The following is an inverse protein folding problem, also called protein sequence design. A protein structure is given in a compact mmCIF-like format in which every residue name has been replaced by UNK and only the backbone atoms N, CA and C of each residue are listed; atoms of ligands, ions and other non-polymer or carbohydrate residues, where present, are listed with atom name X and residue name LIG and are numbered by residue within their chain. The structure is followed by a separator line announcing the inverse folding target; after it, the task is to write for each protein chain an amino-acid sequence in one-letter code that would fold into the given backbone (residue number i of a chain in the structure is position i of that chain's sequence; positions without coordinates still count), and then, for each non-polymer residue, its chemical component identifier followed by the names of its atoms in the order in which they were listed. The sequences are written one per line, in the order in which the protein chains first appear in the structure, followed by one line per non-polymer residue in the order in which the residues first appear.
data_IF_148498677159
#
_entry.id   IF_148498677159
#
_cell.length_a   1.000
_cell.length_b   1.000
_cell.length_c   1.000
_cell.angle_alpha   90.00
_cell.angle_beta   90.00
_cell.angle_gamma   90.00
#
_symmetry.space_group_name_H-M   'P 1'
#
loop_
_entity.id
_entity.type
_entity.pdbx_description
1 polymer ?
#
# COMPACT_ATOMS: atom_id res chain seq x y z
N UNK A 1 10.26 49.04 -9.55
CA UNK A 1 11.01 48.01 -10.01
C UNK A 1 10.58 46.81 -9.63
N UNK A 2 9.47 46.07 -9.74
CA UNK A 2 8.49 44.68 -9.70
C UNK A 2 9.48 43.80 -9.56
N UNK A 3 9.87 42.70 -8.50
CA UNK A 3 10.57 41.69 -8.69
C UNK A 3 9.28 40.57 -8.87
N UNK A 4 9.87 39.63 -9.53
CA UNK A 4 8.84 38.09 -9.24
C UNK A 4 9.14 36.81 -7.99
N UNK A 5 8.00 36.87 -7.60
CA UNK A 5 7.96 35.21 -6.84
C UNK A 5 8.16 34.53 -7.91
N UNK A 6 9.09 33.41 -7.39
CA UNK A 6 9.29 32.44 -8.08
C UNK A 6 8.78 30.92 -6.71
N UNK A 7 7.73 30.31 -7.43
CA UNK A 7 7.17 29.43 -6.55
C UNK A 7 7.43 27.42 -7.37
N UNK A 8 8.14 27.13 -6.56
CA UNK A 8 8.43 25.40 -7.09
C UNK A 8 7.53 24.61 -6.25
N UNK A 9 6.89 23.28 -6.78
CA UNK A 9 6.11 22.34 -6.24
C UNK A 9 7.35 21.31 -6.65
N UNK A 10 7.65 20.47 -5.11
CA UNK A 10 7.50 19.37 -5.54
C UNK A 10 6.80 18.12 -5.98
N UNK A 11 6.72 17.31 -7.00
CA UNK A 11 6.13 16.27 -7.01
C UNK A 11 6.45 15.18 -6.05
N UNK A 12 5.30 13.94 -5.97
CA UNK A 12 5.74 12.63 -5.25
C UNK A 12 6.73 12.52 -5.85
N UNK A 13 7.06 12.44 -7.46
CA UNK A 13 8.48 11.58 -7.35
C UNK A 13 9.79 11.99 -7.11
N UNK A 14 9.42 13.60 -6.39
CA UNK A 14 10.81 14.14 -6.12
C UNK A 14 11.09 14.83 -6.74
N UNK A 15 10.92 15.33 -8.03
CA UNK A 15 11.43 16.10 -8.80
C UNK A 15 10.21 17.37 -8.89
N UNK A 16 11.10 18.35 -9.19
CA UNK A 16 9.81 20.03 -9.32
C UNK A 16 9.10 19.83 -9.97
N UNK A 17 7.94 20.94 -10.09
CA UNK A 17 7.28 21.08 -10.91
C UNK A 17 8.28 22.16 -11.97
N UNK A 18 7.63 22.88 -13.06
CA UNK A 18 8.02 23.97 -13.46
C UNK A 18 7.43 25.42 -12.64
N UNK A 19 8.63 25.88 -12.93
CA UNK A 19 8.42 27.12 -11.76
C UNK A 19 7.35 28.27 -12.21
N UNK A 20 6.81 28.63 -11.33
CA UNK A 20 5.63 29.68 -11.44
C UNK A 20 6.30 30.97 -11.03
N UNK A 21 6.27 31.75 -11.94
CA UNK A 21 6.72 33.39 -11.40
C UNK A 21 5.41 34.02 -11.12
N UNK A 22 5.40 34.94 -10.24
CA UNK A 22 4.57 35.82 -9.75
C UNK A 22 5.11 37.64 -9.86
N UNK A 23 4.74 38.53 -9.91
CA UNK A 23 5.00 39.63 -9.88
C UNK A 23 4.58 40.27 -8.86
N UNK A 24 5.47 40.62 -7.87
CA UNK A 24 5.74 41.00 -7.00
C UNK A 24 5.82 42.99 -6.74
N UNK A 25 5.27 43.87 -6.29
CA UNK A 25 5.50 45.64 -6.51
C UNK A 25 5.68 45.83 -4.82
N UNK A 26 6.58 46.61 -4.20
CA UNK A 26 7.08 46.98 -3.22
C UNK A 26 5.72 48.13 -2.55
N UNK A 27 5.14 47.50 -1.84
CA UNK A 27 4.31 48.21 -1.11
C UNK A 27 2.38 48.30 -1.54
N UNK A 28 2.66 47.19 -2.78
CA UNK A 28 1.28 46.75 -3.22
C UNK A 28 1.11 45.28 -2.71
N UNK A 29 -0.34 45.14 -2.41
CA UNK A 29 -0.86 44.09 -1.90
C UNK A 29 -1.68 43.16 -3.57
N UNK A 30 -0.99 42.40 -3.77
CA UNK A 30 -1.13 41.04 -4.88
C UNK A 30 -2.05 39.89 -4.13
N UNK A 31 -3.21 39.70 -4.67
CA UNK A 31 -3.56 38.63 -4.57
C UNK A 31 -3.67 37.69 -6.01
N UNK A 32 -3.36 36.72 -5.95
CA UNK A 32 -3.63 36.09 -7.38
C UNK A 32 -3.63 34.59 -6.91
N UNK A 33 -4.25 33.68 -7.56
CA UNK A 33 -3.87 32.28 -7.23
C UNK A 33 -3.20 31.55 -8.37
N UNK A 34 -2.35 30.45 -7.64
CA UNK A 34 -1.29 29.42 -8.00
C UNK A 34 -2.22 28.42 -7.61
N UNK A 35 -2.19 27.46 -8.75
CA UNK A 35 -2.88 26.18 -8.54
C UNK A 35 -1.89 24.99 -8.71
N UNK A 36 -2.10 24.39 -7.81
CA UNK A 36 -1.23 23.13 -7.81
C UNK A 36 -2.03 21.94 -7.67
N UNK A 37 -1.85 21.42 -8.49
CA UNK A 37 -2.82 19.83 -8.77
C UNK A 37 -2.32 19.13 -8.06
N UNK A 38 -2.96 17.90 -7.34
CA UNK A 38 -2.90 17.14 -6.35
C UNK A 38 -2.78 15.99 -7.05
N UNK A 39 -2.39 14.89 -7.34
CA UNK A 39 -2.16 13.65 -8.12
C UNK A 39 -2.20 12.53 -7.06
N UNK A 40 -2.22 12.20 -5.86
CA UNK A 40 -2.60 11.50 -5.00
C UNK A 40 -1.14 10.89 -4.15
N UNK A 41 -1.60 10.21 -2.86
CA UNK A 41 -0.43 10.27 -1.99
C UNK A 41 -0.64 11.08 -0.75
N UNK A 42 0.60 11.36 -0.31
CA UNK A 42 0.78 12.79 0.50
C UNK A 42 1.52 13.96 0.31
N UNK A 43 1.58 15.10 -0.51
CA UNK A 43 2.18 15.63 -0.97
C UNK A 43 2.62 17.31 -0.36
N UNK A 44 3.90 17.34 0.13
CA UNK A 44 4.58 18.62 0.67
C UNK A 44 5.08 19.63 0.26
N UNK A 45 4.00 20.76 0.09
CA UNK A 45 4.59 21.80 -0.87
C UNK A 45 5.71 23.06 0.18
N UNK A 46 6.77 22.73 0.35
CA UNK A 46 7.46 23.77 1.07
C UNK A 46 7.42 25.45 0.20
N UNK A 47 7.00 25.87 1.12
CA UNK A 47 6.93 27.58 1.16
C UNK A 47 8.22 27.93 1.27
N UNK A 48 8.73 27.26 2.06
CA UNK A 48 10.36 28.25 2.44
C UNK A 48 11.03 28.46 1.54
N UNK A 49 10.84 28.37 -0.07
CA UNK A 49 11.71 28.81 -0.89
C UNK A 49 11.30 30.16 -1.90
N UNK A 50 10.96 31.21 -1.13
CA UNK A 50 10.55 31.92 -2.03
C UNK A 50 11.87 32.94 -2.32
N UNK A 51 12.05 33.39 -3.62
CA UNK A 51 13.17 33.66 -3.76
C UNK A 51 12.17 35.05 -5.33
N UNK A 52 12.92 36.07 -4.88
CA UNK A 52 12.39 37.02 -6.01
C UNK A 52 13.44 37.00 -7.11
N UNK A 53 12.94 36.64 -8.09
CA UNK A 53 13.76 36.88 -9.68
C UNK A 53 13.77 38.37 -10.75
N UNK A 54 14.41 38.79 -10.69
CA UNK A 54 14.57 40.48 -11.34
C UNK A 54 14.54 40.20 -12.71
N UNK A 55 14.09 41.19 -13.37
CA UNK A 55 14.21 41.13 -14.90
C UNK A 55 15.83 40.82 -15.72
N UNK A 56 16.82 40.91 -14.81
CA UNK A 56 17.98 40.65 -15.41
C UNK A 56 18.54 38.93 -15.07
N UNK A 57 17.50 38.00 -14.68
CA UNK A 57 17.80 36.60 -14.38
C UNK A 57 18.34 36.78 -12.89
N UNK A 58 18.63 37.47 -12.46
CA UNK A 58 19.43 37.54 -10.86
C UNK A 58 18.17 37.05 -10.20
N UNK A 59 18.34 36.12 -9.01
CA UNK A 59 17.71 35.77 -7.91
C UNK A 59 18.83 36.14 -6.49
N UNK A 60 17.13 36.82 -5.58
CA UNK A 60 17.47 36.96 -4.67
C UNK A 60 16.83 36.40 -3.75
N UNK A 61 16.90 35.46 -2.26
CA UNK A 61 16.20 35.05 -1.46
C UNK A 61 15.53 36.15 -0.70
N UNK A 62 14.16 36.06 -0.79
CA UNK A 62 13.28 36.64 -0.20
C UNK A 62 13.33 36.82 1.40
N UNK A 63 14.30 37.72 2.44
CA UNK A 63 14.02 37.71 3.48
C UNK A 63 13.56 38.55 4.32
N UNK A 64 12.54 37.92 4.58
CA UNK A 64 11.26 38.64 5.70
C UNK A 64 10.74 37.75 6.57
N UNK A 65 9.69 37.87 7.18
CA UNK A 65 8.59 36.93 8.03
C UNK A 65 7.35 36.97 7.32
N UNK A 66 7.17 35.41 6.76
CA UNK A 66 6.16 34.85 5.97
C UNK A 66 5.28 34.04 6.89
N UNK A 67 3.85 34.37 6.95
CA UNK A 67 2.94 33.55 7.24
C UNK A 67 1.90 32.40 6.17
N UNK A 68 1.73 31.52 6.58
CA UNK A 68 0.80 30.45 5.66
C UNK A 68 -0.64 30.26 6.59
N UNK A 69 -1.31 30.41 6.08
CA UNK A 69 -3.37 30.32 6.56
C UNK A 69 -3.75 29.15 5.70
N UNK A 70 -4.59 28.57 6.34
CA UNK A 70 -5.62 28.21 5.21
C UNK A 70 -7.03 29.08 5.42
N UNK A 71 -7.30 29.34 4.07
CA UNK A 71 -7.99 30.38 4.31
C UNK A 71 -9.29 30.29 2.80
N UNK A 72 -10.78 30.77 3.02
CA UNK A 72 -11.60 30.65 2.33
C UNK A 72 -11.15 31.59 0.56
N UNK A 73 -12.16 31.58 -0.46
CA UNK A 73 -11.66 31.84 -2.07
C UNK A 73 -11.45 33.50 -1.47
N UNK A 74 -12.32 34.45 -0.53
CA UNK A 74 -11.75 35.43 -0.46
C UNK A 74 -10.60 35.71 0.79
N UNK A 75 -10.15 34.97 0.83
CA UNK A 75 -8.81 35.30 1.86
C UNK A 75 -8.66 34.77 3.11
N UNK A 76 -9.85 34.66 3.59
CA UNK A 76 -10.57 35.00 4.96
C UNK A 76 -9.95 33.67 5.70
N UNK A 77 -9.74 33.27 6.85
CA UNK A 77 -9.29 32.37 7.59
C UNK A 77 -10.30 31.82 7.46
N UNK A 78 -10.00 30.19 7.14
CA UNK A 78 -10.66 28.68 7.10
C UNK A 78 -10.35 28.02 7.54
N UNK A 79 -10.15 26.80 8.35
CA UNK A 79 -9.92 25.10 7.89
C UNK A 79 -10.13 24.50 6.88
N UNK A 80 -9.27 23.40 6.65
CA UNK A 80 -9.32 22.61 6.28
C UNK A 80 -8.89 21.22 6.67
N UNK A 81 -9.97 20.25 6.31
CA UNK A 81 -9.51 18.88 7.09
C UNK A 81 -8.55 18.23 6.25
N UNK A 82 -8.07 18.59 5.17
CA UNK A 82 -7.05 17.79 4.52
C UNK A 82 -6.08 18.62 3.82
N UNK A 83 -5.95 19.48 4.30
CA UNK A 83 -4.48 20.56 4.13
C UNK A 83 -4.35 21.41 5.47
N UNK A 84 -3.07 21.02 6.06
CA UNK A 84 -2.12 21.70 6.79
C UNK A 84 -1.33 22.43 6.74
N UNK A 85 -1.28 23.32 7.37
CA UNK A 85 -0.01 24.47 7.53
C UNK A 85 1.00 24.27 8.67
N UNK A 86 2.08 23.89 8.48
CA UNK A 86 3.50 23.70 9.46
C UNK A 86 4.09 25.00 9.44
N UNK A 87 4.27 26.27 9.77
CA UNK A 87 5.27 27.35 9.54
C UNK A 87 4.81 27.59 8.04
N UNK A 88 6.03 27.31 7.07
CA UNK A 88 5.72 27.73 5.76
C UNK A 88 5.95 26.26 5.31
N UNK A 89 5.30 25.47 5.47
CA UNK A 89 4.91 24.05 4.90
C UNK A 89 3.93 23.80 4.91
N UNK A 90 2.78 23.44 3.68
CA UNK A 90 1.18 23.51 3.19
C UNK A 90 1.86 21.82 2.81
N UNK A 91 1.14 20.69 3.46
CA UNK A 91 0.80 19.29 3.15
C UNK A 91 -0.99 19.18 2.96
N UNK A 92 -0.55 18.36 1.60
CA UNK A 92 -1.99 18.30 1.60
C UNK A 92 -1.89 16.40 1.35
N UNK A 93 -3.21 15.77 2.10
CA UNK A 93 -3.11 14.44 1.89
C UNK A 93 -4.40 13.51 1.06
N UNK A 94 -4.13 13.00 -0.13
CA UNK A 94 -4.96 12.53 -0.67
C UNK A 94 -6.26 11.59 -0.12
N UNK A 95 -7.63 12.23 -0.73
CA UNK A 95 -8.43 11.55 -0.03
C UNK A 95 -8.96 10.61 -1.26
N UNK A 96 -9.18 9.38 -0.78
CA UNK A 96 -9.59 8.50 -1.66
C UNK A 96 -11.13 8.15 -1.18
N UNK A 97 -12.15 7.72 -1.91
CA UNK A 97 -13.68 7.24 -2.08
C UNK A 97 -13.70 5.71 -1.64
N UNK A 98 -12.89 5.41 -1.02
CA UNK A 98 -13.35 3.81 -0.63
C UNK A 98 -13.44 4.13 1.07
N UNK A 99 -14.36 3.04 1.36
CA UNK A 99 -14.14 2.32 2.77
C UNK A 99 -12.89 2.34 3.31
N UNK A 100 -11.96 3.59 4.34
CA UNK A 100 -11.16 3.06 4.73
C UNK A 100 -10.86 2.07 6.29
N UNK A 101 -11.82 1.12 5.98
CA UNK A 101 -12.46 0.02 7.46
C UNK A 101 -11.03 -0.51 8.24
N UNK A 102 -9.94 -0.78 7.28
CA UNK A 102 -8.93 -1.56 7.09
C UNK A 102 -7.82 -0.59 8.02
N UNK A 103 -7.45 0.85 7.96
CA UNK A 103 -6.64 2.38 8.26
C UNK A 103 -7.22 2.02 9.80
N UNK A 104 -8.18 2.29 9.76
CA UNK A 104 -8.82 2.62 10.97
C UNK A 104 -8.80 1.83 12.56
N UNK A 105 -9.36 0.48 12.02
CA UNK A 105 -8.88 -0.50 12.40
C UNK A 105 -7.75 -0.95 14.14
N UNK A 106 -7.98 -0.83 15.22
CA UNK A 106 -6.84 -0.53 16.30
C UNK A 106 -5.67 -1.83 15.34
N UNK A 107 -4.57 -1.66 15.42
CA UNK A 107 -3.33 -2.29 15.26
C UNK A 107 -2.93 -3.81 15.85
N UNK A 108 -2.91 -4.60 15.69
CA UNK A 108 -2.58 -6.02 16.22
C UNK A 108 -1.14 -6.03 16.79
N UNK A 109 -1.12 -7.09 17.66
CA UNK A 109 0.34 -7.18 18.06
C UNK A 109 0.75 -9.03 18.43
N UNK A 110 1.37 -9.22 17.25
CA UNK A 110 1.94 -10.70 17.90
C UNK A 110 0.69 -11.67 17.10
N UNK A 111 0.26 -11.07 16.17
CA UNK A 111 -1.37 -12.06 15.65
C UNK A 111 -0.78 -13.22 14.80
N UNK A 112 -1.23 -14.68 14.76
CA UNK A 112 -1.21 -15.71 14.48
C UNK A 112 -1.71 -15.93 13.17
N UNK A 113 -1.76 -15.73 11.81
CA UNK A 113 -2.30 -15.87 11.28
C UNK A 113 -2.93 -17.11 11.16
N UNK A 114 -2.25 -18.37 11.34
CA UNK A 114 -2.71 -20.12 11.06
C UNK A 114 -3.57 -20.19 12.17
N UNK A 115 -3.64 -19.44 13.45
CA UNK A 115 -4.38 -19.40 14.76
C UNK A 115 -5.67 -18.41 14.65
N UNK A 116 -6.08 -17.60 13.50
CA UNK A 116 -6.38 -16.11 13.35
C UNK A 116 -6.63 -15.48 15.07
N UNK A 117 -5.63 -15.65 15.27
CA UNK A 117 -4.90 -14.71 16.49
C UNK A 117 -5.52 -15.62 17.84
N UNK A 118 -5.75 -17.08 17.46
CA UNK A 118 -6.00 -18.10 18.92
C UNK A 118 -4.67 -18.36 19.50
N UNK A 119 -4.94 -19.61 20.29
CA UNK A 119 -3.52 -20.02 20.69
C UNK A 119 -3.41 -22.01 20.22
N UNK A 120 -4.14 -22.41 19.25
CA UNK A 120 -4.34 -23.72 18.69
C UNK A 120 -4.26 -23.23 17.20
N UNK A 121 -3.26 -23.82 16.64
CA UNK A 121 -2.43 -23.96 15.24
C UNK A 121 -4.26 -25.07 14.55
N UNK A 122 -5.11 -23.88 13.62
CA UNK A 122 -6.04 -24.65 12.64
C UNK A 122 -5.81 -24.99 11.54
N UNK A 123 -5.19 -24.05 10.88
CA UNK A 123 -5.05 -24.05 9.37
C UNK A 123 -3.64 -23.24 8.76
N UNK A 124 -3.11 -23.65 8.21
CA UNK A 124 -1.77 -23.39 7.36
C UNK A 124 -2.82 -23.16 5.84
N UNK A 125 -2.00 -22.38 5.15
CA UNK A 125 -2.24 -21.59 3.76
C UNK A 125 -1.20 -21.36 3.25
N UNK A 126 -1.39 -21.62 2.15
CA UNK A 126 -0.33 -20.82 0.80
C UNK A 126 -0.80 -19.10 0.62
N UNK A 127 -2.28 -18.67 0.64
CA UNK A 127 -2.46 -17.21 0.84
C UNK A 127 -2.94 -16.73 2.19
N UNK A 128 -2.40 -15.95 2.96
CA UNK A 128 -3.16 -15.53 4.23
C UNK A 128 -4.00 -14.13 4.00
N UNK A 129 -4.53 -14.10 4.56
CA UNK A 129 -5.59 -12.38 4.45
C UNK A 129 -5.24 -11.80 5.68
N UNK A 130 -4.66 -10.47 5.42
CA UNK A 130 -4.54 -9.31 6.78
C UNK A 130 -5.67 -7.94 6.37
N UNK A 131 -6.23 -7.44 7.85
CA UNK A 131 -7.69 -6.76 7.38
C UNK A 131 -6.85 -5.36 8.49
N UNK A 132 -5.80 -5.09 8.67
CA UNK A 132 -5.53 -4.03 9.41
C UNK A 132 -3.90 -4.03 9.73
N UNK A 133 -3.50 -2.80 10.35
CA UNK A 133 -1.95 -2.66 10.51
C UNK A 133 -1.34 -3.46 12.16
N UNK A 134 -0.32 -3.45 12.11
CA UNK A 134 0.09 -4.99 13.19
C UNK A 134 1.16 -5.52 12.79
N UNK A 135 1.53 -6.53 13.54
CA UNK A 135 2.18 -7.86 13.61
C UNK A 135 2.31 -9.08 13.89
N UNK A 136 2.23 -9.28 12.58
CA UNK A 136 1.55 -10.31 12.13
C UNK A 136 2.97 -12.19 12.19
N UNK A 137 2.20 -13.47 12.39
CA UNK A 137 3.00 -15.01 11.92
C UNK A 137 2.52 -15.84 11.42
N UNK A 138 3.24 -16.59 11.39
CA UNK A 138 2.60 -17.48 10.49
C UNK A 138 3.63 -18.66 10.14
N UNK A 139 3.30 -20.08 11.01
CA UNK A 139 4.76 -21.39 10.51
C UNK A 139 4.80 -21.27 9.49
N UNK A 140 6.19 -22.11 9.16
CA UNK A 140 6.94 -22.60 8.18
C UNK A 140 6.84 -24.09 7.30
N UNK A 141 5.06 -23.85 6.90
CA UNK A 141 4.68 -25.08 6.81
C UNK A 141 3.93 -25.04 5.28
N UNK A 142 4.38 -25.82 4.50
CA UNK A 142 3.85 -25.72 3.11
C UNK A 142 2.54 -26.18 2.64
N UNK A 143 1.89 -24.55 2.41
CA UNK A 143 0.71 -24.46 2.02
C UNK A 143 -0.71 -24.47 3.08
N UNK A 144 -1.50 -25.86 2.43
CA UNK A 144 -2.61 -26.13 3.85
C UNK A 144 -1.74 -27.57 4.06
N UNK A 145 -0.39 -27.56 4.48
CA UNK A 145 -0.31 -29.32 4.98
C UNK A 145 -0.33 -29.43 6.39
N UNK A 146 -0.94 -28.27 7.10
CA UNK A 146 -1.57 -28.58 8.30
C UNK A 146 -3.27 -28.35 8.05
N UNK A 147 -4.41 -28.69 8.50
CA UNK A 147 -5.72 -28.94 8.42
C UNK A 147 -6.40 -28.96 9.72
N UNK A 148 -7.20 -28.48 10.20
CA UNK A 148 -7.82 -28.37 11.77
C UNK A 148 -6.90 -28.73 12.77
N UNK A 149 -5.46 -28.25 12.79
CA UNK A 149 -4.46 -28.63 13.75
C UNK A 149 -4.13 -30.18 13.87
N UNK A 150 -4.02 -30.53 12.42
CA UNK A 150 -3.69 -31.90 11.84
C UNK A 150 -2.39 -32.02 11.14
N UNK A 151 -1.91 -33.43 10.68
CA UNK A 151 -1.16 -32.98 9.29
C UNK A 151 -2.06 -33.40 8.16
N UNK A 152 -2.32 -32.55 7.29
CA UNK A 152 -2.58 -32.70 6.00
C UNK A 152 -1.88 -33.13 4.73
N UNK A 153 -1.58 -34.71 4.26
CA UNK A 153 -0.67 -35.38 3.85
C UNK A 153 -0.67 -34.95 2.65
N UNK A 154 -2.27 -35.07 2.01
CA UNK A 154 -2.79 -34.75 0.44
C UNK A 154 -1.77 -33.37 0.10
N UNK A 155 -1.55 -32.37 1.01
CA UNK A 155 -1.65 -31.04 0.47
C UNK A 155 0.30 -31.26 0.21
N UNK A 156 1.10 -32.37 0.84
CA UNK A 156 2.44 -32.19 0.27
C UNK A 156 2.86 -34.12 -0.11
N UNK A 157 2.17 -34.47 -0.85
CA UNK A 157 2.67 -36.17 -0.95
C UNK A 157 1.07 -36.35 -2.16
N UNK A 158 1.21 -36.83 -3.18
CA UNK A 158 0.24 -37.66 -3.51
C UNK A 158 0.36 -39.05 -4.51
N UNK A 159 -0.79 -39.89 -4.16
CA UNK A 159 -0.79 -41.41 -4.78
C UNK A 159 -1.35 -41.48 -6.18
N UNK A 160 -1.80 -40.08 -6.51
CA UNK A 160 -2.36 -40.25 -8.14
C UNK A 160 -1.11 -40.34 -9.03
N UNK A 161 -1.47 -40.68 -10.11
CA UNK A 161 -0.55 -40.85 -11.49
C UNK A 161 -0.82 -40.43 -12.64
N UNK A 162 -0.01 -39.68 -13.13
CA UNK A 162 0.18 -39.48 -14.75
C UNK A 162 0.71 -37.88 -15.33
N UNK A 163 0.60 -38.00 -16.44
CA UNK A 163 2.28 -37.21 -16.82
C UNK A 163 2.11 -35.77 -16.54
N UNK A 164 0.90 -35.22 -16.07
CA UNK A 164 0.85 -33.98 -14.98
C UNK A 164 0.52 -33.86 -13.77
N UNK A 165 1.29 -34.85 -13.02
CA UNK A 165 1.00 -34.76 -11.40
C UNK A 165 2.35 -34.90 -11.27
N UNK A 166 2.70 -34.07 -10.42
CA UNK A 166 3.83 -33.92 -8.96
C UNK A 166 3.79 -35.43 -8.57
N UNK A 167 4.41 -36.50 -8.56
CA UNK A 167 4.57 -37.17 -7.53
C UNK A 167 5.88 -38.20 -7.70
N UNK A 168 6.38 -38.22 -7.01
CA UNK A 168 6.24 -37.32 -5.30
C UNK A 168 6.27 -35.77 -5.52
N UNK A 169 6.22 -35.34 -4.53
CA UNK A 169 6.21 -33.55 -4.53
C UNK A 169 8.19 -33.47 -4.29
N UNK A 170 8.74 -32.94 -4.75
CA UNK A 170 10.25 -32.44 -4.38
C UNK A 170 10.12 -30.80 -3.67
N UNK A 171 10.91 -30.66 -3.35
CA UNK A 171 11.64 -29.41 -3.00
C UNK A 171 12.96 -29.58 -3.33
N UNK A 172 14.29 -28.13 -3.23
CA UNK A 172 15.39 -28.35 -3.95
C UNK A 172 16.40 -29.54 -2.53
N UNK A 173 15.63 -30.39 -1.82
CA UNK A 173 16.35 -30.73 -1.11
C UNK A 173 15.95 -32.17 -1.76
N UNK A 174 14.86 -32.40 -1.89
CA UNK A 174 14.77 -34.00 -2.53
C UNK A 174 12.96 -33.84 -2.25
N UNK A 175 12.75 -35.36 -2.03
CA UNK A 175 10.88 -35.35 -1.60
C UNK A 175 10.75 -34.51 -0.61
N UNK A 176 9.19 -34.45 -0.41
CA UNK A 176 8.30 -33.41 0.26
C UNK A 176 7.84 -34.83 1.57
N UNK A 177 8.35 -35.03 2.79
CA UNK A 177 7.86 -35.88 3.63
C UNK A 177 7.27 -35.80 4.86
N UNK A 178 7.89 -34.18 4.92
CA UNK A 178 7.19 -33.40 6.36
C UNK A 178 6.05 -32.22 6.25
N UNK A 179 5.20 -32.09 6.77
CA UNK A 179 4.34 -30.88 6.21
C UNK A 179 5.54 -29.37 6.68
N UNK A 180 6.26 -29.49 7.80
CA UNK A 180 7.36 -27.90 8.27
C UNK A 180 8.43 -28.08 7.08
N UNK A 181 8.44 -26.78 6.68
CA UNK A 181 10.19 -27.11 5.34
C UNK A 181 11.05 -27.54 6.20
N UNK A 182 11.44 -27.11 7.12
CA UNK A 182 12.91 -27.49 8.17
C UNK A 182 12.95 -29.00 8.14
N UNK A 183 12.07 -29.71 8.43
CA UNK A 183 12.13 -30.84 8.35
C UNK A 183 12.22 -32.10 7.11
N UNK A 184 12.33 -31.35 6.54
CA UNK A 184 12.73 -31.94 4.66
C UNK A 184 14.45 -31.70 4.74
N UNK A 185 14.91 -31.43 5.72
CA UNK A 185 16.26 -31.56 5.38
C UNK A 185 16.93 -29.67 4.80
N UNK A 186 16.33 -29.35 5.05
CA UNK A 186 16.40 -27.61 4.54
C UNK A 186 16.41 -26.74 5.71
N UNK A 187 18.07 -26.16 5.93
CA UNK A 187 18.05 -24.83 6.83
C UNK A 187 17.66 -23.83 5.96
N UNK A 188 16.72 -23.37 6.50
CA UNK A 188 16.43 -21.50 6.41
C UNK A 188 16.89 -20.87 7.10
N UNK A 189 17.55 -19.63 5.99
CA UNK A 189 18.80 -19.00 6.45
C UNK A 189 18.36 -16.93 6.86
N UNK A 190 17.11 -17.04 6.24
CA UNK A 190 16.62 -15.79 5.52
C UNK A 190 14.64 -15.61 5.24
N UNK A 191 14.48 -14.55 5.66
CA UNK A 191 13.33 -14.59 5.28
C UNK A 191 12.85 -13.39 4.23
N UNK A 192 12.40 -12.77 3.35
CA UNK A 192 12.56 -11.40 2.51
C UNK A 192 10.79 -11.30 2.08
N UNK A 193 10.34 -10.25 1.82
CA UNK A 193 9.19 -9.76 1.19
C UNK A 193 9.90 -9.26 -0.45
N UNK A 194 9.10 -10.26 -1.56
CA UNK A 194 9.87 -10.56 -2.87
C UNK A 194 9.34 -9.08 -3.71
N UNK A 195 7.84 -8.50 -3.26
CA UNK A 195 7.45 -7.76 -3.79
C UNK A 195 5.99 -7.46 -3.07
N UNK A 196 5.05 -6.14 -3.38
CA UNK A 196 3.73 -5.77 -2.92
C UNK A 196 3.60 -4.70 -3.66
N UNK A 197 2.11 -4.74 -4.30
CA UNK A 197 1.37 -3.89 -4.94
C UNK A 197 0.96 -2.30 -4.12
N UNK A 198 1.12 -2.48 -2.86
CA UNK A 198 1.05 -1.41 -2.47
C UNK A 198 2.45 -1.03 -1.44
N UNK A 199 2.67 0.44 -1.53
CA UNK A 199 3.57 0.83 -1.23
C UNK A 199 3.96 0.70 0.30
N UNK A 200 4.92 0.01 0.94
CA UNK A 200 5.03 0.14 2.52
C UNK A 200 4.22 0.09 2.99
N UNK A 201 3.24 -1.02 2.39
CA UNK A 201 2.29 -1.86 3.26
C UNK A 201 2.78 -2.86 4.20
N UNK A 202 3.76 -3.89 3.82
CA UNK A 202 4.06 -4.61 4.71
C UNK A 202 5.94 -3.31 4.77
N UNK A 203 6.35 -3.45 6.21
CA UNK A 203 7.70 -3.02 6.37
C UNK A 203 8.60 -4.15 6.30
N UNK A 204 9.48 -3.75 4.92
CA UNK A 204 10.57 -4.81 4.46
C UNK A 204 11.60 -5.32 5.55
N UNK A 205 11.83 -3.89 6.37
CA UNK A 205 12.52 -4.52 7.64
C UNK A 205 12.26 -5.35 8.39
N UNK A 206 10.80 -5.38 8.53
CA UNK A 206 10.44 -6.63 9.66
C UNK A 206 10.19 -7.92 9.39
N UNK A 207 10.66 -8.32 7.97
CA UNK A 207 10.15 -10.04 7.40
C UNK A 207 11.14 -10.24 7.89
N UNK A 208 11.49 -11.11 8.82
CA UNK A 208 12.48 -11.83 9.47
C UNK A 208 11.37 -13.37 9.69
N UNK A 209 12.81 -14.57 9.85
CA UNK A 209 12.71 -15.88 10.53
C UNK A 209 12.45 -15.34 12.43
N UNK A 210 11.56 -15.96 12.73
CA UNK A 210 11.49 -16.31 13.86
C UNK A 210 10.89 -17.33 14.60
N UNK A 211 11.74 -18.40 15.11
CA UNK A 211 12.28 -19.80 15.42
C UNK A 211 11.46 -20.29 13.97
N UNK A 212 10.60 -21.60 14.65
CA UNK A 212 9.89 -21.98 13.19
C UNK A 212 8.56 -21.40 12.67
N UNK A 213 8.93 -19.52 12.43
CA UNK A 213 7.77 -19.03 11.93
C UNK A 213 8.50 -17.91 10.92
N UNK A 214 7.81 -17.47 10.12
CA UNK A 214 7.94 -15.81 9.40
C UNK A 214 7.05 -15.07 10.07
N UNK A 215 7.81 -13.85 10.77
CA UNK A 215 7.39 -12.85 10.87
C UNK A 215 7.43 -11.41 10.37
N UNK A 216 6.06 -10.91 10.53
CA UNK A 216 6.36 -9.03 9.30
C UNK A 216 5.14 -8.43 9.98
N UNK A 217 5.42 -7.29 9.73
CA UNK A 217 4.55 -5.62 9.67
C UNK A 217 4.15 -5.54 9.02
N UNK A 218 3.05 -5.49 9.13
CA UNK A 218 1.60 -4.33 8.08
C UNK A 218 1.58 -2.79 8.33
N UNK A 219 1.70 -2.31 7.82
CA UNK A 219 1.92 -0.69 8.35
C UNK A 219 0.59 0.15 8.55
N UNK A 220 0.21 1.48 9.11
CA UNK A 220 -0.81 2.31 8.25
C UNK A 220 -0.99 2.70 7.20
N UNK A 221 -0.06 2.45 6.21
CA UNK A 221 -0.53 2.24 4.82
C UNK A 221 -1.21 1.45 4.33
N UNK A 222 -1.66 0.30 4.67
CA UNK A 222 -2.15 -0.92 4.78
C UNK A 222 -3.82 -0.33 3.75
N UNK A 223 -3.19 -1.11 2.66
CA UNK A 223 -4.72 -0.56 1.64
C UNK A 223 -4.91 -2.38 0.84
N UNK A 224 -6.09 -2.02 0.28
CA UNK A 224 -6.18 -3.53 -0.87
C UNK A 224 -5.41 -3.42 -1.45
N UNK A 225 -4.74 -4.64 -1.46
CA UNK A 225 -3.45 -4.99 -2.11
C UNK A 225 -2.75 -6.53 -1.94
N UNK A 226 -1.51 -6.69 -2.71
CA UNK A 226 -1.50 -7.79 -2.31
C UNK A 226 0.47 -7.80 -1.89
N UNK A 227 0.36 -9.12 -1.57
CA UNK A 227 2.26 -9.18 -1.38
C UNK A 227 2.54 -10.30 -1.60
N UNK A 228 4.12 -10.77 -1.61
CA UNK A 228 4.31 -12.40 -1.99
C UNK A 228 5.82 -12.08 -0.59
N UNK A 229 5.49 -13.02 0.17
CA UNK A 229 7.01 -12.94 1.29
C UNK A 229 7.37 -14.23 1.03
N UNK A 230 8.97 -14.86 1.63
CA UNK A 230 9.67 -15.59 1.28
C UNK A 230 10.24 -16.06 1.87
N UNK A 231 10.74 -17.31 2.14
CA UNK A 231 12.19 -18.03 3.19
C UNK A 231 13.07 -18.30 2.07
N UNK A 232 14.10 -18.37 2.70
CA UNK A 232 15.67 -18.82 1.73
C UNK A 232 16.05 -20.27 2.25
N UNK A 233 17.29 -20.99 2.00
CA UNK A 233 17.90 -21.58 2.39
C UNK A 233 19.24 -21.06 1.19
N UNK A 234 20.16 -20.05 1.65
CA UNK A 234 21.42 -19.31 1.17
C UNK A 234 20.33 -18.68 0.31
N UNK A 235 20.83 -18.94 -1.20
CA UNK A 235 20.12 -17.92 -2.23
C UNK A 235 18.86 -18.26 -2.89
N UNK A 236 18.62 -19.87 -2.49
CA UNK A 236 17.15 -20.39 -2.87
C UNK A 236 15.92 -20.01 -2.16
N UNK A 237 14.88 -19.93 -2.88
CA UNK A 237 13.66 -19.67 -1.97
C UNK A 237 13.22 -20.71 -1.61
N UNK A 238 12.94 -21.06 -0.73
CA UNK A 238 12.82 -22.55 0.09
C UNK A 238 11.17 -22.56 -0.32
N UNK A 239 10.23 -21.61 0.13
CA UNK A 239 8.87 -21.55 0.14
C UNK A 239 8.97 -19.86 -0.27
N UNK A 240 7.39 -19.84 -0.48
CA UNK A 240 6.70 -18.33 -0.29
C UNK A 240 5.15 -18.36 -0.23
N UNK A 241 4.50 -17.05 -0.13
CA UNK A 241 3.32 -16.71 0.67
C UNK A 241 2.55 -15.88 0.04
N UNK A 242 1.66 -15.63 -0.85
CA UNK A 242 0.52 -14.54 -0.83
C UNK A 242 0.18 -14.34 0.40
N UNK A 243 0.36 -12.85 0.83
CA UNK A 243 -0.15 -11.92 1.60
C UNK A 243 -1.30 -11.07 1.01
N UNK A 244 -2.38 -11.48 1.14
CA UNK A 244 -3.80 -10.60 0.38
C UNK A 244 -4.41 -9.24 1.80
N UNK A 245 -4.01 -8.07 1.55
CA UNK A 245 -4.74 -7.09 2.00
C UNK A 245 -6.31 -6.84 1.68
N UNK A 246 -7.61 -7.34 2.76
CA UNK A 246 -8.76 -6.89 2.28
C UNK A 246 -9.41 -7.06 3.44
N UNK A 247 -10.67 -6.48 3.50
CA UNK A 247 -11.73 -6.70 4.13
C UNK A 247 -12.24 -7.81 4.47
N UNK A 248 -12.39 -8.74 3.16
CA UNK A 248 -13.19 -10.18 2.95
C UNK A 248 -13.38 -10.90 3.89
N UNK A 249 -13.90 -11.53 4.00
CA UNK A 249 -13.66 -12.41 5.49
C UNK A 249 -14.05 -13.94 4.81
N UNK A 250 -13.54 -14.90 4.78
CA UNK A 250 -13.63 -16.25 4.02
C UNK A 250 -14.50 -16.98 4.90
N UNK A 251 -14.62 -16.48 6.72
CA UNK A 251 -15.73 -17.51 7.06
C UNK A 251 -16.89 -16.53 7.39
N UNK A 252 -17.11 -15.63 6.71
CA UNK A 252 -18.44 -14.61 6.54
C UNK A 252 -19.40 -15.95 5.48
N UNK A 253 -21.10 -16.10 6.68
CA UNK A 253 -22.00 -17.05 5.79
C UNK A 253 -22.17 -16.60 4.52
N UNK A 254 -21.79 -15.28 3.82
CA UNK A 254 -21.83 -15.50 2.30
C UNK A 254 -20.85 -15.23 1.67
N UNK A 255 -19.16 -15.36 2.22
CA UNK A 255 -18.11 -15.43 1.59
C UNK A 255 -17.91 -16.43 0.61
N UNK A 256 -18.76 -17.93 0.76
CA UNK A 256 -18.75 -18.62 -0.54
C UNK A 256 -19.67 -18.74 -0.94
N UNK A 257 -20.98 -18.91 -2.31
CA UNK A 257 -21.56 -19.68 -2.98
C UNK A 257 -21.27 -21.12 -3.65
N UNK A 258 -22.60 -22.00 -3.18
CA UNK A 258 -22.33 -23.68 -3.72
C UNK A 258 -22.96 -23.50 -4.70
N UNK A 259 -22.38 -24.06 -5.72
CA UNK A 259 -22.76 -24.16 -7.63
C UNK A 259 -23.06 -25.68 -7.16
N UNK A 260 -24.24 -26.25 -8.30
CA UNK A 260 -24.33 -27.75 -8.66
C UNK A 260 -23.90 -27.63 -10.00
N UNK A 261 -23.02 -29.03 -10.14
CA UNK A 261 -22.27 -28.46 -11.51
C UNK A 261 -23.88 -29.82 -12.17
N UNK A 262 -24.12 -29.44 -13.74
CA UNK A 262 -25.14 -29.38 -14.39
C UNK A 262 -25.41 -30.80 -14.71
N UNK A 263 -23.95 -31.22 -14.92
CA UNK A 263 -24.29 -32.65 -15.46
C UNK A 263 -24.08 -33.99 -14.84
N UNK A 264 -23.59 -33.40 -13.14
CA UNK A 264 -23.10 -34.73 -12.53
C UNK A 264 -24.13 -33.71 -10.62
N UNK A 265 -25.53 -33.72 -11.10
CA UNK A 265 -26.37 -33.18 -9.86
C UNK A 265 -25.83 -33.04 -8.64
N UNK A 266 -25.11 -34.33 -8.28
CA UNK A 266 -24.77 -34.83 -6.66
C UNK A 266 -23.27 -34.10 -6.40
N UNK A 267 -22.93 -33.25 -6.96
CA UNK A 267 -21.22 -32.52 -7.35
C UNK A 267 -21.53 -31.49 -7.06
N UNK A 268 -21.37 -30.29 -6.04
CA UNK A 268 -21.29 -29.15 -5.53
C UNK A 268 -19.89 -28.31 -5.40
N UNK A 269 -19.80 -27.90 -5.42
CA UNK A 269 -18.99 -26.77 -5.67
C UNK A 269 -18.93 -25.33 -4.53
N UNK A 270 -17.90 -24.76 -3.45
CA UNK A 270 -18.04 -23.84 -3.38
C UNK A 270 -17.05 -22.91 -3.90
N UNK A 271 -17.44 -21.54 -4.30
CA UNK A 271 -17.04 -20.83 -5.01
C UNK A 271 -16.85 -19.60 -3.83
N UNK A 272 -15.54 -18.91 -3.27
CA UNK A 272 -15.36 -17.85 -3.34
C UNK A 272 -16.18 -16.62 -3.88
N UNK A 273 -16.99 -15.60 -3.04
CA UNK A 273 -17.77 -14.61 -3.70
C UNK A 273 -16.87 -13.48 -4.51
N UNK A 274 -15.42 -13.09 -4.07
CA UNK A 274 -14.25 -12.12 -4.28
C UNK A 274 -13.35 -13.02 -4.92
N UNK A 275 -12.64 -12.60 -6.07
CA UNK A 275 -11.17 -13.83 -6.56
C UNK A 275 -10.30 -13.39 -5.71
N UNK A 276 -9.83 -14.19 -5.37
CA UNK A 276 -8.17 -14.13 -4.99
C UNK A 276 -7.12 -13.14 -5.34
N UNK A 277 -7.01 -12.43 -4.19
CA UNK A 277 -5.78 -10.61 -4.54
C UNK A 277 -6.63 -10.08 -4.84
N UNK A 278 -8.42 -9.84 -5.28
CA UNK A 278 -8.90 -8.66 -5.35
C UNK A 278 -9.26 -7.16 -5.07
N UNK A 279 -8.67 -6.79 -5.62
CA UNK A 279 -8.31 -4.78 -5.11
C UNK A 279 -9.86 -4.30 -5.76
N UNK A 280 -10.73 -4.16 -5.04
CA UNK A 280 -11.84 -3.03 -5.72
C UNK A 280 -11.10 -1.82 -6.15
N UNK A 281 -12.05 -1.06 -7.10
CA UNK A 281 -11.76 0.28 -7.37
C UNK A 281 -11.36 1.37 -6.90
N UNK A 282 -11.03 2.08 -6.49
CA UNK A 282 -10.59 3.45 -5.63
C UNK A 282 -10.57 4.74 -6.59
N UNK A 283 -11.77 5.73 -5.72
CA UNK A 283 -12.23 6.67 -6.56
C UNK A 283 -12.04 8.00 -5.80
N UNK A 284 -10.72 8.87 -6.31
CA UNK A 284 -10.70 9.80 -5.84
C UNK A 284 -11.58 10.84 -6.05
N UNK A 285 -11.82 11.76 -5.19
CA UNK A 285 -13.05 12.91 -5.45
C UNK A 285 -12.49 14.13 -5.83
N UNK A 286 -12.69 14.89 -6.90
CA UNK A 286 -12.54 16.26 -7.26
C UNK A 286 -12.99 17.08 -5.90
N UNK A 287 -11.64 17.93 -5.43
CA UNK A 287 -11.67 18.50 -4.31
C UNK A 287 -10.87 19.67 -4.42
N UNK A 288 -10.91 21.00 -3.73
CA UNK A 288 -9.96 22.26 -3.31
C UNK A 288 -9.84 22.53 -1.92
N UNK A 289 -8.70 23.09 -1.82
CA UNK A 289 -8.31 24.24 -0.44
C UNK A 289 -7.41 25.20 -1.02
N UNK A 290 -7.38 26.22 -0.33
CA UNK A 290 -6.65 27.54 -0.26
C UNK A 290 -6.02 27.88 1.09
N UNK A 291 -4.63 28.30 1.03
CA UNK A 291 -3.64 28.47 1.88
C UNK A 291 -3.35 30.32 1.42
N UNK A 292 -3.30 30.99 2.19
CA UNK A 292 -3.43 32.44 1.86
C UNK A 292 -1.61 32.62 2.55
N UNK A 293 -0.67 33.00 1.48
CA UNK A 293 0.61 33.39 2.11
C UNK A 293 0.92 34.72 2.49
N UNK A 294 0.94 35.41 3.21
CA UNK A 294 1.08 36.65 3.46
C UNK A 294 3.24 37.15 4.10
N UNK A 295 3.63 38.20 3.39
CA UNK A 295 4.53 38.78 3.32
C UNK A 295 4.40 39.71 4.60
N UNK A 296 5.05 40.09 5.72
CA UNK A 296 4.24 40.62 7.33
C UNK A 296 5.17 42.28 6.89
N UNK A 297 6.45 41.96 6.27
CA UNK A 297 6.89 43.54 6.30
C UNK A 297 6.24 44.35 5.20
N UNK A 298 5.83 43.75 4.06
CA UNK A 298 5.22 43.97 2.86
C UNK A 298 3.41 44.28 2.80
N UNK A 299 3.05 43.35 3.78
CA UNK A 299 1.58 43.03 3.47
C UNK A 299 1.34 42.19 2.41
N UNK A 300 2.22 42.50 1.27
CA UNK A 300 1.89 41.31 0.04
C UNK A 300 1.13 39.82 0.48
N UNK A 301 0.24 39.44 -0.13
CA UNK A 301 -0.24 38.54 -0.21
C UNK A 301 -0.78 37.26 -1.22
N UNK A 302 -0.69 35.89 -1.21
CA UNK A 302 -0.74 35.00 -2.02
C UNK A 302 -1.42 33.92 -1.93
N UNK A 303 -2.77 33.58 -3.05
CA UNK A 303 -3.11 32.69 -2.26
C UNK A 303 -3.21 31.18 -3.28
N UNK A 304 -2.89 30.40 -2.68
CA UNK A 304 -2.21 28.67 -3.32
C UNK A 304 -3.81 28.14 -3.13
N UNK A 305 -4.29 27.58 -4.32
CA UNK A 305 -5.31 26.76 -4.53
C UNK A 305 -4.46 25.18 -4.61
N UNK A 306 -4.95 24.42 -3.80
CA UNK A 306 -4.19 23.17 -4.04
C UNK A 306 -5.78 22.13 -4.48
N UNK A 307 -5.34 21.41 -5.18
CA UNK A 307 -6.48 20.63 -5.90
C UNK A 307 -5.91 19.13 -6.12
N UNK A 308 -7.19 18.71 -5.56
CA UNK A 308 -7.21 17.05 -5.81
C UNK A 308 -8.01 16.91 -6.89
N UNK A 309 -7.56 16.20 -8.76
CA UNK A 309 -8.95 16.37 -9.67
C UNK A 309 -9.08 15.00 -9.23
N UNK A 310 -10.37 14.84 -10.01
CA UNK A 310 -11.28 13.44 -9.75
C UNK A 310 -10.33 12.22 -10.79
N UNK A 311 -9.91 11.20 -10.21
CA UNK A 311 -9.83 9.75 -10.75
C UNK A 311 -10.20 8.30 -10.41
N UNK A 312 -10.25 7.51 -11.43
CA UNK A 312 -10.85 6.42 -10.63
C UNK A 312 -9.89 5.29 -11.27
N UNK A 313 -9.45 4.93 -10.29
CA UNK A 313 -8.09 3.66 -10.26
C UNK A 313 -9.21 2.05 -10.17
N UNK A 314 -9.32 1.75 -11.52
CA UNK A 314 -10.03 0.60 -12.16
C UNK A 314 -9.55 -0.51 -10.94
N UNK A 315 -10.80 -1.36 -10.42
CA UNK A 315 -10.59 -2.78 -9.83
C UNK A 315 -9.49 -3.56 -10.40
N UNK A 316 -8.80 -4.08 -9.67
CA UNK A 316 -7.95 -5.16 -9.94
C UNK A 316 -7.60 -6.76 -9.32
N UNK A 317 -6.83 -7.51 -9.91
CA UNK A 317 -6.85 -8.76 -8.85
C UNK A 317 -5.09 -9.17 -9.17
N UNK A 318 -4.67 -10.28 -8.68
CA UNK A 318 -3.41 -10.86 -8.71
C UNK A 318 -3.67 -12.31 -10.14
N UNK A 319 -2.88 -11.94 -10.65
CA UNK A 319 -2.91 -13.18 -11.83
C UNK A 319 -2.19 -14.41 -11.53
N UNK A 320 -2.80 -15.71 -11.54
CA UNK A 320 -2.03 -16.99 -11.13
C UNK A 320 -1.83 -17.87 -12.05
N UNK A 321 -0.79 -18.02 -13.00
CA UNK A 321 -0.29 -18.88 -13.37
C UNK A 321 -0.66 -20.43 -13.30
N UNK A 322 -1.08 -21.36 -14.94
CA UNK A 322 -1.23 -22.47 -13.86
C UNK A 322 0.11 -23.20 -14.19
N UNK A 323 0.12 -24.31 -12.89
CA UNK A 323 1.37 -24.75 -12.27
C UNK A 323 2.16 -23.92 -11.53
N UNK A 324 1.95 -22.68 -11.16
CA UNK A 324 2.19 -21.81 -9.93
C UNK A 324 1.64 -21.34 -9.08
N UNK A 325 2.22 -21.64 -7.48
CA UNK A 325 1.17 -21.27 -6.15
C UNK A 325 1.13 -19.75 -6.08
N UNK A 326 2.28 -19.01 -6.49
CA UNK A 326 2.08 -17.58 -6.06
C UNK A 326 2.04 -16.51 -7.17
N UNK A 327 1.13 -15.56 -6.99
CA UNK A 327 0.46 -14.39 -8.04
C UNK A 327 1.48 -13.65 -8.42
N UNK A 328 1.15 -13.01 -9.87
CA UNK A 328 1.99 -12.19 -10.05
C UNK A 328 0.93 -10.89 -10.07
N UNK A 329 1.78 -9.26 -9.71
CA UNK A 329 0.63 -8.58 -9.44
C UNK A 329 -0.02 -8.48 -10.85
N UNK A 330 -1.00 -7.78 -10.92
CA UNK A 330 -2.20 -7.71 -11.72
C UNK A 330 -1.69 -6.48 -11.99
N UNK A 331 -2.33 -6.40 -13.60
CA UNK A 331 -1.96 -4.88 -14.84
C UNK A 331 -0.31 -4.55 -14.97
N UNK A 332 -0.16 -3.13 -14.72
CA UNK A 332 0.63 -2.77 -15.63
C UNK A 332 1.70 -2.99 -14.93
N UNK A 333 2.39 -3.55 -14.26
CA UNK A 333 3.55 -3.95 -13.48
C UNK A 333 4.56 -3.00 -12.51
N UNK A 334 3.75 -2.58 -12.04
CA UNK A 334 4.26 -1.40 -10.46
C UNK A 334 4.13 -2.33 -9.64
N UNK A 335 5.29 -2.81 -9.01
CA UNK A 335 5.54 -3.47 -7.75
C UNK A 335 6.75 -2.71 -7.01
N UNK A 336 6.07 -2.47 -5.54
CA UNK A 336 6.93 -2.01 -4.41
C UNK A 336 7.54 -3.04 -3.68
N UNK A 337 8.88 -3.21 -3.39
CA UNK A 337 10.08 -3.46 -2.36
C UNK A 337 9.77 -2.77 -1.38
#
# INVERSE_FOLDING_TARGET
TGGYLRIEQCKPDGNFAEAQYVQVGKGTTTTSDVSVIFAGGTNTLPVSAFSVTYPDNTTENVTGTWTAQPCDENGNPAASDWVTVNGLSVTAQAQVNVAESMKVLPAVSGYDLSTRGGTTLVNTANCYIVHRPGTYSFPLVYGNAIKDGATNAAAYTSTASGTNILNPFFNHSGTITNPYISDNGITLTDAKLLWQDVNGMIEESSVQLSGNRLAFRVTDKIDYGNAVLAVFAGNTIAWSWHIWATDYDPYAADATKTVQNRTSPNTQFDFMTQSLGWCPEKEYAAREARVKVTQSETGATRIITVQQDYALISANSTCYQWGRKDPFPGSNGNVNK
#
